data_IF_567406618033
#
_entry.id   IF_567406618033
#
_cell.length_a   1.000
_cell.length_b   1.000
_cell.length_c   1.000
_cell.angle_alpha   90.00
_cell.angle_beta   90.00
_cell.angle_gamma   90.00
#
_symmetry.space_group_name_H-M   'P 1'
#
loop_
_entity.id
_entity.type
_entity.pdbx_description
1 polymer ?
#
# COMPACT_ATOMS: atom_id res chain seq x y z
N UNK A 1 14.29 10.15 14.58
CA UNK A 1 13.44 11.14 14.60
C UNK A 1 13.80 12.24 13.64
N UNK A 2 13.02 13.28 13.07
CA UNK A 2 13.66 13.77 12.21
C UNK A 2 13.10 15.24 12.67
N UNK A 3 14.43 16.48 12.24
CA UNK A 3 13.64 17.63 13.06
C UNK A 3 13.54 18.77 11.63
N UNK A 4 12.57 19.16 11.57
CA UNK A 4 12.59 20.07 10.48
C UNK A 4 12.63 21.24 10.83
N UNK A 5 12.02 22.60 10.01
CA UNK A 5 11.94 23.94 10.49
C UNK A 5 10.95 24.46 11.63
N UNK A 6 10.05 23.75 11.25
CA UNK A 6 8.48 23.80 12.27
C UNK A 6 8.86 23.03 13.92
N UNK A 7 9.79 22.10 14.04
CA UNK A 7 10.34 21.25 15.41
C UNK A 7 11.03 22.64 15.80
N UNK A 8 12.40 23.16 15.00
CA UNK A 8 13.07 24.06 15.54
C UNK A 8 12.63 25.33 15.90
N UNK A 9 11.42 26.09 15.20
CA UNK A 9 10.84 27.39 15.40
C UNK A 9 10.22 27.08 16.58
N UNK A 10 9.16 26.28 16.94
CA UNK A 10 8.23 25.83 18.00
C UNK A 10 8.82 24.85 19.31
N UNK A 11 9.83 23.96 18.95
CA UNK A 11 10.20 23.83 20.19
C UNK A 11 11.57 24.24 20.76
N UNK A 12 12.39 24.50 19.80
CA UNK A 12 14.08 24.78 20.27
C UNK A 12 14.36 26.29 20.42
N UNK A 13 13.29 26.94 19.70
CA UNK A 13 12.99 28.63 19.49
C UNK A 13 12.15 29.04 20.58
N UNK A 14 11.07 28.51 20.87
CA UNK A 14 9.84 28.40 21.58
C UNK A 14 9.19 29.64 21.30
N UNK A 15 9.57 29.58 19.76
CA UNK A 15 8.30 30.61 19.15
C UNK A 15 6.81 30.42 18.89
N UNK A 16 6.23 31.16 18.76
CA UNK A 16 4.93 30.99 19.26
C UNK A 16 3.98 31.47 18.22
N UNK A 17 4.93 32.35 17.14
CA UNK A 17 4.51 33.31 15.95
C UNK A 17 4.35 31.64 14.78
N UNK A 18 3.29 32.01 13.89
CA UNK A 18 3.57 31.16 12.46
C UNK A 18 4.89 31.68 11.96
N UNK A 19 5.95 30.34 11.28
CA UNK A 19 6.67 30.52 10.41
C UNK A 19 6.34 31.64 9.37
N UNK A 20 6.98 32.82 9.14
CA UNK A 20 6.37 33.15 8.06
C UNK A 20 6.70 32.43 6.29
N UNK A 21 5.99 31.94 5.43
CA UNK A 21 6.74 31.65 4.02
C UNK A 21 7.68 31.60 3.26
N UNK A 22 8.89 31.32 3.47
CA UNK A 22 10.48 31.70 3.03
C UNK A 22 11.55 31.96 4.08
N UNK A 23 11.33 31.91 5.41
CA UNK A 23 12.15 31.95 6.44
C UNK A 23 12.96 30.83 6.74
N UNK A 24 12.48 29.51 5.90
CA UNK A 24 13.27 28.57 6.54
C UNK A 24 14.25 28.27 6.92
N UNK A 25 15.11 29.11 5.75
CA UNK A 25 16.95 29.31 6.16
C UNK A 25 17.46 30.20 7.21
N UNK A 26 16.65 31.32 7.76
CA UNK A 26 16.72 32.32 8.53
C UNK A 26 16.25 31.63 9.90
N UNK A 27 15.29 30.61 10.01
CA UNK A 27 15.10 29.63 11.23
C UNK A 27 16.39 29.11 11.98
N UNK A 28 16.74 27.85 10.82
CA UNK A 28 17.93 27.26 10.83
C UNK A 28 19.33 28.26 11.45
N UNK A 29 19.79 28.96 10.63
CA UNK A 29 20.53 29.80 10.56
C UNK A 29 20.98 30.53 11.80
N UNK A 30 19.59 30.60 12.85
CA UNK A 30 19.18 30.88 14.43
C UNK A 30 19.44 29.91 15.35
N UNK A 31 19.94 28.69 14.95
CA UNK A 31 20.21 27.35 15.39
C UNK A 31 21.49 26.61 15.26
N UNK A 32 22.05 26.75 13.70
CA UNK A 32 22.99 26.11 13.43
C UNK A 32 23.85 27.36 12.88
N UNK A 33 25.17 27.21 12.93
CA UNK A 33 25.99 28.05 11.73
C UNK A 33 26.10 27.35 10.55
N UNK A 34 25.26 27.95 9.18
CA UNK A 34 25.23 27.38 7.94
C UNK A 34 26.44 27.48 7.29
N UNK A 35 27.31 28.21 7.79
CA UNK A 35 28.85 28.31 7.30
C UNK A 35 29.41 27.11 7.36
N UNK A 36 29.32 26.49 8.47
CA UNK A 36 29.96 25.09 8.65
C UNK A 36 30.56 24.08 7.07
N UNK A 37 31.31 23.55 7.17
CA UNK A 37 31.54 22.61 6.09
C UNK A 37 30.85 21.62 6.18
N UNK A 38 29.69 21.21 6.79
CA UNK A 38 29.28 20.07 7.05
C UNK A 38 27.48 20.71 6.48
N UNK A 39 27.47 21.63 6.32
CA UNK A 39 26.01 22.39 5.59
C UNK A 39 26.67 22.86 4.13
N UNK A 40 28.26 22.93 3.65
CA UNK A 40 27.90 23.72 2.01
C UNK A 40 27.83 22.48 1.14
N UNK A 41 27.11 23.07 -0.01
CA UNK A 41 26.85 21.96 -0.82
C UNK A 41 28.22 21.26 -1.59
N UNK A 42 27.06 19.97 -1.87
CA UNK A 42 27.92 18.75 -2.50
C UNK A 42 27.50 17.88 -3.74
N UNK A 43 27.90 17.18 -4.05
CA UNK A 43 27.22 16.20 -5.46
C UNK A 43 28.12 17.07 -6.61
N UNK A 44 27.67 16.48 -7.96
CA UNK A 44 28.03 16.95 -9.33
C UNK A 44 27.34 18.29 -9.55
N UNK A 45 28.19 19.56 -9.83
CA UNK A 45 27.71 20.78 -9.89
C UNK A 45 27.34 21.29 -8.99
N UNK A 46 27.43 20.64 -7.03
CA UNK A 46 26.87 21.70 -6.54
C UNK A 46 25.06 21.33 -6.26
N UNK A 47 24.50 20.34 -6.84
CA UNK A 47 23.27 19.70 -6.76
C UNK A 47 22.44 19.08 -5.52
N UNK A 48 23.55 18.67 -4.59
CA UNK A 48 23.09 18.66 -3.20
C UNK A 48 23.68 19.68 -2.16
N UNK A 49 22.28 19.89 -1.63
CA UNK A 49 22.14 21.43 -0.82
C UNK A 49 21.59 20.76 0.78
N UNK A 50 21.86 21.85 1.75
CA UNK A 50 20.79 21.36 2.63
C UNK A 50 19.62 21.95 2.66
N UNK A 51 18.48 21.59 3.15
CA UNK A 51 17.31 21.91 2.19
C UNK A 51 16.77 21.64 4.27
N UNK A 52 16.75 22.00 5.15
CA UNK A 52 16.67 22.23 6.35
C UNK A 52 16.00 21.10 6.55
N UNK A 53 16.26 19.43 6.72
CA UNK A 53 15.82 18.67 7.19
C UNK A 53 17.24 17.96 8.21
N UNK A 54 17.34 17.61 9.37
CA UNK A 54 17.73 17.01 10.21
C UNK A 54 17.54 15.63 10.39
N UNK A 55 18.25 14.48 10.71
CA UNK A 55 17.63 13.56 11.24
C UNK A 55 18.70 12.73 12.60
N UNK A 56 18.20 12.10 13.75
CA UNK A 56 18.95 12.20 14.77
C UNK A 56 18.04 10.92 15.51
N UNK A 57 18.88 10.03 16.36
CA UNK A 57 18.49 8.43 16.62
C UNK A 57 18.71 8.92 18.28
N UNK A 58 19.00 10.37 18.84
CA UNK A 58 18.84 10.91 20.12
C UNK A 58 20.58 10.83 20.58
N UNK A 59 21.55 10.09 19.53
CA UNK A 59 23.02 10.33 20.36
C UNK A 59 23.57 10.88 19.15
N UNK A 60 23.22 10.43 18.28
CA UNK A 60 24.17 11.41 16.45
C UNK A 60 23.05 12.36 16.06
N UNK A 61 23.73 12.92 15.22
CA UNK A 61 22.97 13.73 13.89
C UNK A 61 23.16 13.34 12.52
N UNK A 62 22.40 12.94 11.84
CA UNK A 62 22.64 12.88 10.46
C UNK A 62 22.33 14.84 9.56
N UNK A 63 22.74 15.33 8.31
CA UNK A 63 22.53 15.88 7.79
C UNK A 63 22.12 15.77 6.48
N UNK A 64 20.74 16.01 5.72
CA UNK A 64 20.56 15.69 4.85
C UNK A 64 20.42 16.44 3.84
N UNK A 65 21.12 16.41 2.78
CA UNK A 65 21.55 17.08 1.55
C UNK A 65 20.62 16.83 0.21
N UNK A 66 19.37 17.11 -0.55
CA UNK A 66 18.83 16.84 -1.06
C UNK A 66 18.72 18.23 -2.73
N UNK A 67 18.81 17.51 -3.38
CA UNK A 67 18.43 18.55 -5.16
C UNK A 67 17.12 18.81 -5.27
N UNK A 68 15.67 18.65 -4.13
CA UNK A 68 14.56 18.91 -4.48
C UNK A 68 14.22 19.45 -2.87
N UNK A 69 13.13 20.59 -2.69
CA UNK A 69 12.79 21.19 -1.68
C UNK A 69 12.15 19.99 -0.52
N UNK A 70 12.26 20.20 0.49
CA UNK A 70 11.99 19.57 1.76
C UNK A 70 10.32 19.81 1.46
N UNK A 71 9.89 18.68 1.16
CA UNK A 71 7.75 18.85 1.42
C UNK A 71 7.74 17.98 2.31
N UNK A 72 7.01 18.10 3.22
CA UNK A 72 6.43 17.35 4.04
C UNK A 72 5.15 16.25 3.25
N UNK A 73 4.45 17.16 1.90
CA UNK A 73 3.42 16.58 1.32
C UNK A 73 4.59 15.61 0.05
N UNK A 74 5.01 14.36 0.37
CA UNK A 74 4.80 13.76 -1.00
C UNK A 74 4.43 14.38 -2.48
N UNK A 75 5.24 14.51 -3.18
CA UNK A 75 4.62 14.71 -4.59
C UNK A 75 3.73 13.80 -4.55
N UNK A 76 2.39 14.49 -5.01
CA UNK A 76 0.94 13.42 -5.25
C UNK A 76 1.80 12.80 -6.62
N UNK A 77 1.97 11.17 -6.38
CA UNK A 77 2.29 10.51 -7.74
C UNK A 77 1.48 11.32 -8.62
N UNK A 78 1.21 12.10 -9.80
CA UNK A 78 0.24 12.13 -11.00
C UNK A 78 0.66 10.58 -11.83
N UNK A 79 0.94 9.88 -11.23
CA UNK A 79 0.32 8.39 -11.37
C UNK A 79 -0.83 8.21 -10.94
N UNK A 80 -2.13 8.21 -12.08
CA UNK A 80 -2.89 7.82 -11.86
C UNK A 80 -2.97 6.42 -10.93
N UNK A 81 -3.30 6.48 -9.68
CA UNK A 81 -3.35 5.00 -9.20
C UNK A 81 -4.18 4.16 -10.08
N UNK A 82 -3.42 3.17 -10.54
CA UNK A 82 -3.98 2.07 -11.18
C UNK A 82 -4.75 1.68 -9.73
N UNK A 83 -6.08 2.00 -10.10
CA UNK A 83 -7.08 1.63 -9.07
C UNK A 83 -7.33 -0.15 -9.64
N UNK A 84 -6.16 -0.80 -8.44
CA UNK A 84 -6.68 -2.02 -8.19
C UNK A 84 -8.10 -1.78 -7.81
N UNK A 85 -9.12 -2.98 -8.81
CA UNK A 85 -10.37 -3.18 -8.62
C UNK A 85 -10.89 -3.60 -7.63
N UNK A 86 -10.18 -3.68 -6.30
CA UNK A 86 -10.66 -3.92 -5.09
C UNK A 86 -10.37 -2.69 -4.31
N UNK A 87 -11.10 -1.59 -4.68
CA UNK A 87 -10.96 -0.46 -3.23
C UNK A 87 -12.28 -0.47 -3.15
N UNK A 88 -12.67 -1.32 -1.99
CA UNK A 88 -13.63 -1.18 -0.79
C UNK A 88 -14.00 -0.16 -0.30
N UNK A 89 -15.21 0.74 -0.95
CA UNK A 89 -15.72 1.67 -0.64
C UNK A 89 -15.51 1.77 1.05
N UNK A 90 -15.69 2.71 2.15
CA UNK A 90 -15.70 3.58 3.21
C UNK A 90 -17.36 3.30 3.42
N UNK A 91 -17.62 2.86 4.93
CA UNK A 91 -19.21 2.90 5.26
C UNK A 91 -19.39 4.37 5.06
N UNK A 92 -18.73 5.67 5.11
CA UNK A 92 -18.91 7.06 4.75
C UNK A 92 -19.33 7.21 3.55
N UNK A 93 -18.71 6.22 2.33
CA UNK A 93 -19.08 6.43 0.80
C UNK A 93 -19.95 5.47 0.60
N UNK A 94 -20.63 4.49 1.28
CA UNK A 94 -21.62 3.46 0.69
C UNK A 94 -23.38 4.66 0.42
N UNK A 95 -23.48 4.25 -0.57
CA UNK A 95 -25.45 4.72 -0.54
C UNK A 95 -25.80 4.07 0.43
N UNK A 96 -26.90 4.80 0.58
CA UNK A 96 -27.74 4.53 1.33
C UNK A 96 -28.91 3.20 1.13
N UNK A 97 -29.02 2.37 0.23
CA UNK A 97 -29.25 0.90 -0.10
C UNK A 97 -28.06 0.07 0.16
N UNK A 98 -27.00 0.34 0.31
CA UNK A 98 -26.03 -0.67 1.03
C UNK A 98 -25.49 -0.14 2.28
N UNK A 99 -25.87 0.75 2.71
CA UNK A 99 -26.10 1.16 4.42
C UNK A 99 -27.22 0.23 4.97
N UNK A 100 -28.51 0.35 4.55
CA UNK A 100 -29.59 -0.59 4.79
C UNK A 100 -29.17 -2.31 4.94
N UNK A 101 -28.35 -2.76 4.03
CA UNK A 101 -28.32 -4.05 3.33
C UNK A 101 -27.12 -4.11 5.23
N UNK A 102 -26.69 -3.16 5.67
CA UNK A 102 -25.97 -3.88 6.91
C UNK A 102 -26.29 -3.38 8.32
N UNK A 103 -27.59 -3.22 8.13
CA UNK A 103 -28.61 -3.32 9.38
C UNK A 103 -28.68 -4.51 9.96
N UNK A 104 -28.66 -4.38 11.09
CA UNK A 104 -28.03 -5.68 12.29
C UNK A 104 -26.66 -6.28 12.38
N UNK A 105 -25.71 -5.79 11.24
CA UNK A 105 -24.39 -6.38 11.29
C UNK A 105 -23.76 -5.21 12.10
N UNK A 106 -22.86 -5.55 12.81
CA UNK A 106 -21.65 -4.59 13.55
C UNK A 106 -20.90 -4.67 12.48
N UNK A 107 -20.24 -3.67 11.80
CA UNK A 107 -19.38 -3.13 10.79
C UNK A 107 -17.90 -3.18 12.03
N UNK A 108 -16.56 -4.05 12.27
CA UNK A 108 -15.68 -4.30 13.56
C UNK A 108 -14.46 -3.70 12.86
N UNK A 109 -14.29 -3.77 11.13
CA UNK A 109 -13.07 -3.14 10.45
C UNK A 109 -13.84 -2.77 9.53
N UNK A 110 -13.56 -1.47 9.37
CA UNK A 110 -13.80 -0.80 7.90
C UNK A 110 -12.40 -0.39 7.00
N UNK A 111 -12.60 -1.35 5.85
CA UNK A 111 -10.90 -1.85 5.25
C UNK A 111 -10.62 -0.70 4.36
N UNK A 112 -11.27 0.38 4.52
CA UNK A 112 -10.79 1.42 3.55
C UNK A 112 -9.75 2.77 4.92
N UNK A 113 -9.65 2.82 6.22
CA UNK A 113 -9.46 3.34 7.19
C UNK A 113 -8.00 2.29 7.89
N UNK A 114 -7.07 3.56 7.92
CA UNK A 114 -6.02 3.00 8.23
C UNK A 114 -5.75 2.29 9.82
N UNK A 115 -6.95 1.47 10.03
CA UNK A 115 -7.27 1.22 11.25
C UNK A 115 -6.01 0.32 12.16
N UNK A 116 -5.52 0.50 13.33
CA UNK A 116 -4.67 -0.29 13.91
C UNK A 116 -6.08 -1.55 14.41
N UNK A 117 -5.94 -2.79 14.40
CA UNK A 117 -6.24 -3.87 15.10
C UNK A 117 -4.95 -4.44 15.82
N UNK A 118 -5.86 -4.42 17.17
CA UNK A 118 -4.67 -5.12 18.38
C UNK A 118 -5.81 -6.90 18.24
N UNK A 119 -5.04 -7.86 17.28
CA UNK A 119 -5.58 -8.94 17.28
C UNK A 119 -4.65 -9.98 18.08
N UNK A 120 -5.68 -11.07 19.10
CA UNK A 120 -4.46 -11.81 19.31
C UNK A 120 -4.21 -13.61 18.47
N UNK A 121 -3.22 -13.88 18.59
CA UNK A 121 -2.60 -14.59 17.54
C UNK A 121 -3.53 -16.14 18.28
N UNK A 122 -4.29 -17.51 17.39
CA UNK A 122 -4.65 -18.27 17.68
C UNK A 122 -3.38 -19.06 18.71
N UNK A 123 -2.30 -18.74 18.82
CA UNK A 123 -1.42 -19.77 19.73
C UNK A 123 -1.09 -19.03 21.09
N UNK A 124 -1.70 -17.83 21.21
CA UNK A 124 -1.44 -17.08 22.29
C UNK A 124 -2.28 -17.95 23.38
N UNK A 125 -1.47 -17.88 25.18
CA UNK A 125 -2.00 -18.63 25.93
C UNK A 125 -2.56 -17.29 26.99
N UNK A 126 -2.61 -17.72 28.37
CA UNK A 126 -2.85 -16.59 29.19
C UNK A 126 -1.47 -16.20 29.59
N UNK A 127 -0.24 -16.94 29.90
CA UNK A 127 0.81 -16.83 30.23
C UNK A 127 1.50 -16.21 29.22
N UNK A 128 1.79 -16.29 27.93
CA UNK A 128 2.10 -15.74 26.81
C UNK A 128 1.21 -15.38 25.64
N UNK A 129 0.68 -14.21 26.18
CA UNK A 129 0.22 -13.08 25.40
C UNK A 129 0.87 -12.98 24.18
N UNK A 130 0.63 -13.52 22.70
CA UNK A 130 0.91 -12.87 21.48
C UNK A 130 0.32 -12.11 20.33
N UNK A 131 0.05 -10.83 20.62
CA UNK A 131 -0.59 -9.81 20.18
C UNK A 131 -0.28 -9.80 18.45
N UNK A 132 -0.97 -9.40 17.62
CA UNK A 132 -0.72 -8.96 16.35
C UNK A 132 -1.34 -7.76 16.31
N UNK A 133 -0.59 -6.84 15.16
CA UNK A 133 -1.06 -5.92 15.35
C UNK A 133 -1.49 -5.65 13.42
N UNK A 134 -2.47 -5.69 13.21
CA UNK A 134 -3.24 -5.92 12.13
C UNK A 134 -3.01 -4.65 11.07
N UNK A 135 -2.35 -4.26 9.86
CA UNK A 135 -2.64 -3.15 9.67
C UNK A 135 -2.74 -3.17 8.30
N UNK A 136 -3.43 -1.92 7.45
CA UNK A 136 -3.78 -2.28 6.31
C UNK A 136 -2.29 -2.54 5.17
N UNK A 137 -1.59 -2.23 5.30
CA UNK A 137 -0.01 -2.84 4.66
C UNK A 137 0.24 -4.42 5.11
N UNK A 138 -0.78 -4.81 5.68
CA UNK A 138 -0.40 -6.22 5.87
C UNK A 138 -1.47 -7.06 5.37
N UNK A 139 -2.43 -6.39 4.58
CA UNK A 139 -3.46 -6.94 3.72
C UNK A 139 -2.88 -7.15 2.09
N UNK A 140 -2.28 -5.80 2.01
CA UNK A 140 -1.29 -6.47 0.66
C UNK A 140 -0.15 -7.22 0.88
N UNK A 141 0.14 -7.40 2.03
CA UNK A 141 1.20 -8.76 2.26
C UNK A 141 0.54 -9.91 2.36
N UNK A 142 0.28 -10.36 0.85
CA UNK A 142 -0.02 -11.70 1.19
C UNK A 142 1.66 -12.11 0.87
N UNK A 143 0.96 -13.08 2.58
CA UNK A 143 2.21 -14.04 3.54
C UNK A 143 2.70 -14.75 2.29
N UNK A 144 3.58 -14.98 2.49
CA UNK A 144 4.24 -16.47 1.45
C UNK A 144 3.39 -17.75 1.55
N UNK A 145 2.59 -17.86 2.93
CA UNK A 145 2.02 -18.76 3.57
C UNK A 145 0.99 -18.90 2.54
N UNK A 146 0.09 -17.78 2.47
CA UNK A 146 -1.27 -17.78 1.24
C UNK A 146 -0.41 -17.73 -0.50
N UNK A 147 0.39 -16.86 -0.57
CA UNK A 147 0.49 -17.26 -1.72
C UNK A 147 1.06 -19.07 -2.06
N UNK A 148 1.64 -19.61 -0.78
CA UNK A 148 1.85 -20.88 -1.70
C UNK A 148 0.21 -21.94 -1.31
N UNK A 149 -0.71 -21.65 -0.49
CA UNK A 149 -2.32 -22.52 -0.36
C UNK A 149 -2.46 -21.68 -1.78
N UNK A 150 -2.74 -20.56 -2.16
CA UNK A 150 -3.40 -20.81 -3.54
C UNK A 150 -2.81 -21.44 -4.60
N UNK A 151 -1.24 -21.35 -5.09
CA UNK A 151 -0.67 -22.44 -5.76
C UNK A 151 -1.03 -23.48 -5.21
N UNK A 152 -1.49 -24.35 -4.40
CA UNK A 152 -1.74 -25.79 -3.94
C UNK A 152 -3.09 -25.49 -4.14
N UNK A 153 -3.93 -24.93 -3.89
CA UNK A 153 -5.39 -25.14 -3.91
C UNK A 153 -5.92 -24.73 -5.67
N UNK A 154 -4.91 -24.37 -6.54
CA UNK A 154 -4.96 -23.97 -7.65
C UNK A 154 -5.76 -25.15 -8.75
N UNK A 155 -6.81 -24.95 -9.05
CA UNK A 155 -7.45 -25.79 -9.72
C UNK A 155 -6.23 -26.23 -11.11
N UNK A 156 -6.52 -27.58 -11.59
CA UNK A 156 -5.54 -28.02 -12.64
C UNK A 156 -6.03 -27.28 -14.02
N UNK A 157 -7.16 -26.78 -14.05
CA UNK A 157 -7.60 -26.14 -15.07
C UNK A 157 -6.92 -24.74 -15.40
N UNK A 158 -6.72 -24.38 -14.67
CA UNK A 158 -5.96 -22.89 -13.81
C UNK A 158 -4.35 -23.01 -14.27
N UNK A 159 -4.31 -24.02 -14.23
CA UNK A 159 -2.71 -24.38 -14.02
C UNK A 159 -2.58 -24.72 -15.35
N UNK A 160 -3.14 -25.65 -16.28
CA UNK A 160 -2.87 -25.86 -18.12
C UNK A 160 -3.01 -24.33 -18.47
N UNK A 161 -4.17 -23.48 -18.23
CA UNK A 161 -4.10 -22.40 -19.04
C UNK A 161 -2.69 -21.58 -18.41
N UNK A 162 -2.57 -21.15 -17.26
CA UNK A 162 -1.16 -20.37 -16.99
C UNK A 162 0.09 -20.79 -17.72
N UNK A 163 0.10 -22.15 -18.29
CA UNK A 163 1.19 -22.50 -18.92
C UNK A 163 1.26 -22.48 -20.42
N UNK A 164 0.01 -22.27 -20.33
CA UNK A 164 -0.18 -21.89 -22.41
C UNK A 164 -0.11 -20.58 -22.15
N UNK A 165 -0.44 -19.85 -21.64
CA UNK A 165 -0.03 -18.25 -21.68
C UNK A 165 1.87 -18.28 -21.68
N UNK A 166 2.16 -18.47 -20.28
CA UNK A 166 3.24 -18.50 -20.69
C UNK A 166 4.82 -19.04 -21.61
N UNK A 167 4.19 -20.21 -22.20
CA UNK A 167 4.70 -20.55 -23.58
C UNK A 167 4.63 -19.39 -24.31
N UNK A 168 3.95 -18.87 -24.32
CA UNK A 168 3.42 -17.83 -25.81
C UNK A 168 4.48 -16.13 -25.47
N UNK A 169 4.61 -15.91 -27.03
CA UNK A 169 5.52 -14.25 -26.26
C UNK A 169 4.74 -13.38 -26.32
N UNK A 170 3.82 -12.89 -25.57
CA UNK A 170 3.20 -11.39 -25.81
C UNK A 170 3.83 -10.23 -26.02
N UNK A 171 5.24 -10.12 -25.77
CA UNK A 171 5.74 -8.81 -26.66
C UNK A 171 6.29 -8.88 -28.32
N UNK A 172 6.19 -9.98 -28.67
CA UNK A 172 7.10 -10.49 -29.76
C UNK A 172 6.70 -9.27 -31.22
N UNK A 173 8.10 -8.77 -31.96
CA UNK A 173 7.53 -7.63 -32.71
C UNK A 173 7.17 -8.46 -33.92
N UNK A 174 7.65 -9.96 -33.80
CA UNK A 174 7.36 -10.93 -34.92
C UNK A 174 5.60 -10.70 -35.00
N UNK A 175 5.23 -10.18 -36.23
CA UNK A 175 3.71 -10.54 -36.50
C UNK A 175 3.26 -11.81 -36.37
N UNK A 176 3.64 -12.99 -37.18
CA UNK A 176 3.17 -14.21 -36.84
C UNK A 176 3.09 -14.78 -35.37
N UNK A 177 4.15 -14.11 -34.83
CA UNK A 177 4.47 -14.94 -33.29
C UNK A 177 3.06 -13.90 -32.54
N UNK A 178 3.04 -13.01 -32.75
CA UNK A 178 1.87 -12.27 -31.83
C UNK A 178 0.89 -12.32 -32.44
N UNK A 179 -0.01 -12.79 -33.60
CA UNK A 179 -1.08 -13.26 -34.18
C UNK A 179 -1.49 -14.70 -33.59
N UNK A 180 -0.54 -15.41 -33.49
CA UNK A 180 -0.27 -16.59 -32.81
C UNK A 180 -0.74 -16.46 -31.27
N UNK A 181 -0.33 -15.28 -30.36
CA UNK A 181 -0.39 -14.89 -29.13
C UNK A 181 -1.58 -14.52 -29.14
N UNK A 182 -2.18 -14.02 -30.17
CA UNK A 182 -3.89 -13.27 -29.85
C UNK A 182 -4.81 -14.14 -29.87
N UNK A 183 -4.44 -15.30 -30.54
CA UNK A 183 -5.23 -16.40 -31.20
C UNK A 183 -5.46 -17.25 -29.74
N UNK A 184 -4.26 -17.66 -29.06
CA UNK A 184 -3.99 -18.41 -27.83
C UNK A 184 -4.70 -17.67 -26.53
N UNK A 185 -4.59 -15.97 -26.88
CA UNK A 185 -5.06 -15.51 -25.36
C UNK A 185 -6.94 -15.48 -25.26
N UNK A 186 -7.19 -15.18 -26.91
CA UNK A 186 -8.89 -15.69 -27.25
C UNK A 186 -9.10 -16.64 -27.20
N UNK A 187 -8.40 -18.09 -27.29
CA UNK A 187 -9.10 -19.08 -26.55
C UNK A 187 -9.52 -19.48 -25.06
N UNK A 188 -7.95 -18.91 -24.68
CA UNK A 188 -7.73 -18.63 -23.27
C UNK A 188 -9.47 -18.18 -22.37
N UNK A 189 -9.28 -17.16 -22.35
CA UNK A 189 -10.32 -16.09 -22.25
C UNK A 189 -11.69 -17.02 -21.88
N UNK A 190 -12.15 -17.44 -23.19
CA UNK A 190 -13.34 -18.56 -22.86
C UNK A 190 -13.54 -19.67 -21.88
N UNK A 191 -12.47 -19.98 -22.19
CA UNK A 191 -11.86 -21.13 -20.87
C UNK A 191 -12.33 -20.60 -19.67
N UNK A 192 -11.51 -19.57 -19.42
CA UNK A 192 -12.02 -18.58 -17.90
C UNK A 192 -12.81 -18.44 -17.91
N UNK A 193 -14.01 -17.94 -18.65
CA UNK A 193 -15.67 -17.13 -18.45
C UNK A 193 -16.13 -18.60 -17.68
N UNK A 194 -16.00 -19.82 -18.49
CA UNK A 194 -16.98 -21.17 -18.27
C UNK A 194 -16.05 -21.28 -16.86
N UNK A 195 -15.03 -21.19 -16.49
CA UNK A 195 -14.78 -21.84 -14.90
C UNK A 195 -15.19 -20.93 -14.42
N UNK A 196 -15.16 -19.57 -14.19
CA UNK A 196 -15.67 -19.09 -13.35
C UNK A 196 -17.56 -18.95 -13.37
N UNK A 197 -18.05 -19.27 -14.13
CA UNK A 197 -19.40 -19.34 -14.25
C UNK A 197 -19.96 -20.73 -13.09
N UNK A 198 -19.03 -22.17 -13.87
CA UNK A 198 -19.04 -23.49 -13.27
C UNK A 198 -19.33 -23.01 -11.25
N UNK A 199 -17.94 -22.20 -11.20
CA UNK A 199 -17.33 -21.92 -9.75
C UNK A 199 -18.84 -20.82 -9.11
N UNK A 200 -19.84 -20.38 -9.72
CA UNK A 200 -20.60 -19.24 -9.15
C UNK A 200 -21.81 -20.27 -8.72
N UNK A 201 -22.09 -21.12 -9.95
CA UNK A 201 -23.08 -22.12 -9.52
C UNK A 201 -22.93 -23.01 -9.09
N UNK A 202 -21.46 -23.66 -8.68
CA UNK A 202 -21.34 -24.14 -7.23
C UNK A 202 -21.65 -23.57 -5.75
N UNK A 203 -21.14 -22.06 -5.83
CA UNK A 203 -21.31 -21.30 -4.70
C UNK A 203 -22.81 -21.08 -4.22
N UNK A 204 -23.71 -21.00 -5.21
CA UNK A 204 -24.96 -20.94 -5.03
C UNK A 204 -25.89 -22.23 -4.61
N UNK A 205 -25.50 -23.05 -5.03
CA UNK A 205 -26.03 -24.40 -5.08
C UNK A 205 -25.31 -25.07 -3.11
N UNK A 206 -24.15 -24.99 -3.01
CA UNK A 206 -23.50 -24.27 -1.80
C UNK A 206 -24.28 -24.22 -0.66
N UNK A 207 -24.36 -22.29 -0.52
CA UNK A 207 -25.12 -21.72 -0.15
C UNK A 207 -26.63 -21.95 0.33
N UNK A 208 -27.01 -22.13 -1.06
CA UNK A 208 -28.81 -23.21 -1.09
C UNK A 208 -28.79 -23.92 -0.24
N UNK A 209 -27.83 -24.98 -0.41
CA UNK A 209 -27.60 -26.65 0.72
C UNK A 209 -27.92 -26.10 2.14
N UNK A 210 -26.77 -25.10 2.61
CA UNK A 210 -27.00 -24.69 3.82
C UNK A 210 -27.24 -23.96 4.38
N UNK A 211 -28.49 -22.85 3.67
CA UNK A 211 -29.45 -22.42 4.17
C UNK A 211 -30.66 -22.82 4.84
N UNK A 212 -30.59 -24.08 4.76
CA UNK A 212 -31.87 -24.95 4.67
C UNK A 212 -31.34 -26.01 6.40
N UNK A 213 -29.79 -25.52 6.61
CA UNK A 213 -29.60 -26.40 7.82
C UNK A 213 -29.26 -25.42 8.88
N UNK A 214 -30.64 -24.82 9.08
CA UNK A 214 -30.17 -24.09 10.85
C UNK A 214 -31.36 -24.19 11.46
N UNK A 215 -30.68 -25.29 12.36
CA UNK A 215 -32.00 -25.30 13.59
C UNK A 215 -31.76 -23.77 14.31
#
# INVERSE_FOLDING_TARGET
MTLDSKIIHYHVLKSKKNIKTGSKFETWGAVVDLNKKAFKHQGFQKSLRFQGTLETDGVGVSIIKQNTDTSRKSPKPNTEKKVDGNQTEHIEGLGQADLKSTEGKCVLIDPGRRDLMYCMKETSTVEEKQTLIFTKNNRSKCSRHFRYLRKRTQPFVVQKVEVILSRSESNSVNLKKFVQYIKTRALVKTLCTNIMETRQQSLKKYISLNSNLTF
#
